data_IF_821378804460
#
_entry.id   IF_821378804460
#
_cell.length_a   1.000
_cell.length_b   1.000
_cell.length_c   1.000
_cell.angle_alpha   90.00
_cell.angle_beta   90.00
_cell.angle_gamma   90.00
#
_symmetry.space_group_name_H-M   'P 1'
#
loop_
_entity.id
_entity.type
_entity.pdbx_description
1 polymer ?
#
# COMPACT_ATOMS: atom_id res chain seq x y z
N UNK A 1 -4.85 -54.97 -6.18
CA UNK A 1 -3.55 -54.60 -6.20
C UNK A 1 -3.84 -54.05 -4.90
N UNK A 2 -2.47 -53.99 -3.84
CA UNK A 2 -2.16 -53.73 -2.38
C UNK A 2 -1.13 -52.49 -2.81
N UNK A 3 -1.79 -51.16 -2.15
CA UNK A 3 -0.73 -50.46 -2.31
C UNK A 3 -0.45 -50.45 -1.15
N UNK A 4 1.08 -50.88 -1.32
CA UNK A 4 2.17 -50.10 0.39
C UNK A 4 2.70 -48.79 0.29
N UNK A 5 1.66 -48.28 1.11
CA UNK A 5 2.45 -46.78 1.34
C UNK A 5 3.53 -47.08 2.21
N UNK A 6 4.59 -47.07 2.06
CA UNK A 6 5.77 -47.06 2.35
C UNK A 6 5.79 -45.48 3.37
N UNK A 7 5.68 -45.53 4.26
CA UNK A 7 5.60 -44.22 5.57
C UNK A 7 6.72 -43.80 5.68
N UNK A 8 8.06 -43.99 5.03
CA UNK A 8 9.25 -43.26 4.71
C UNK A 8 8.78 -42.58 3.67
N UNK A 9 8.11 -42.76 2.12
CA UNK A 9 7.73 -41.79 1.14
C UNK A 9 6.65 -40.74 1.50
N UNK A 10 5.49 -41.13 2.59
CA UNK A 10 5.09 -40.52 2.93
C UNK A 10 5.34 -39.22 3.55
N UNK A 11 6.49 -39.41 4.46
CA UNK A 11 7.28 -38.17 5.20
C UNK A 11 8.39 -37.39 4.15
N UNK A 12 8.80 -37.95 3.19
CA UNK A 12 9.59 -37.35 2.59
C UNK A 12 8.23 -36.36 1.78
N UNK A 13 7.64 -37.12 1.07
CA UNK A 13 6.39 -35.91 0.29
C UNK A 13 5.77 -34.77 1.25
N UNK A 14 5.36 -34.82 2.65
CA UNK A 14 5.54 -34.18 3.61
C UNK A 14 6.28 -32.73 3.55
N UNK A 15 7.41 -33.65 4.16
CA UNK A 15 8.65 -32.68 4.10
C UNK A 15 8.61 -31.43 3.00
N UNK A 16 8.69 -32.48 1.48
CA UNK A 16 8.78 -31.76 0.38
C UNK A 16 7.66 -30.78 0.27
N UNK A 17 6.08 -30.76 0.87
CA UNK A 17 5.30 -29.89 0.88
C UNK A 17 5.39 -28.73 1.78
N UNK A 18 5.91 -29.38 2.76
CA UNK A 18 5.98 -28.19 3.97
C UNK A 18 6.82 -26.85 3.56
N UNK A 19 7.62 -27.42 3.05
CA UNK A 19 9.02 -26.12 2.82
C UNK A 19 8.58 -25.32 1.70
N UNK A 20 7.95 -25.73 0.54
CA UNK A 20 6.85 -25.09 -0.60
C UNK A 20 5.98 -23.98 0.47
N UNK A 21 5.10 -24.43 1.47
CA UNK A 21 4.51 -23.44 2.29
C UNK A 21 5.05 -22.16 2.74
N UNK A 22 6.42 -22.64 3.67
CA UNK A 22 7.13 -21.59 4.18
C UNK A 22 7.53 -20.62 3.05
N UNK A 23 8.12 -21.24 1.67
CA UNK A 23 8.56 -19.85 1.09
C UNK A 23 7.09 -19.79 0.40
N UNK A 24 6.32 -20.21 0.55
CA UNK A 24 5.00 -19.15 -0.28
C UNK A 24 4.75 -18.02 0.88
N UNK A 25 4.46 -18.40 1.63
CA UNK A 25 4.30 -17.57 3.29
C UNK A 25 4.59 -16.77 3.52
N UNK A 26 6.12 -16.35 3.56
CA UNK A 26 6.89 -15.26 3.77
C UNK A 26 6.76 -14.50 2.49
N UNK A 27 6.82 -14.52 1.00
CA UNK A 27 6.29 -13.78 -0.21
C UNK A 27 5.57 -12.72 0.01
N UNK A 28 4.28 -13.29 0.84
CA UNK A 28 3.04 -12.27 1.01
C UNK A 28 2.92 -11.26 1.79
N UNK A 29 4.25 -11.37 2.76
CA UNK A 29 4.32 -10.36 3.87
C UNK A 29 5.42 -9.07 3.57
N UNK A 30 5.45 -9.23 2.38
CA UNK A 30 6.67 -8.43 1.76
C UNK A 30 5.76 -7.32 0.93
N UNK A 31 4.12 -6.87 1.44
CA UNK A 31 3.69 -5.61 0.76
C UNK A 31 3.31 -4.70 1.70
N UNK A 32 3.75 -3.50 1.21
CA UNK A 32 3.31 -2.48 1.09
C UNK A 32 3.71 -1.58 2.50
N UNK A 33 4.89 -2.11 2.90
CA UNK A 33 5.49 -0.87 4.14
C UNK A 33 6.59 -0.18 3.55
N UNK A 34 7.15 0.05 2.29
CA UNK A 34 7.99 0.82 2.10
C UNK A 34 8.00 0.69 0.44
N UNK A 35 6.91 1.16 -0.35
CA UNK A 35 7.14 1.53 -1.79
C UNK A 35 7.20 3.19 -1.70
N UNK A 36 7.78 3.19 -3.14
CA UNK A 36 7.64 4.94 -3.16
C UNK A 36 6.71 5.59 -2.81
N UNK A 37 5.45 4.76 -3.28
CA UNK A 37 4.42 5.50 -3.11
C UNK A 37 3.59 4.96 -2.19
N UNK A 38 2.70 6.10 -1.27
CA UNK A 38 2.18 5.93 -0.03
C UNK A 38 0.32 6.26 -0.19
N UNK A 39 -0.29 5.36 -0.20
CA UNK A 39 -1.57 5.63 0.02
C UNK A 39 -2.26 6.20 1.05
N UNK A 40 -2.79 6.89 1.07
CA UNK A 40 -4.20 7.49 2.55
C UNK A 40 -5.52 7.25 2.25
N UNK A 41 -6.12 6.88 2.77
CA UNK A 41 -7.74 6.94 2.48
C UNK A 41 -8.29 7.66 3.64
N UNK A 42 -9.15 8.47 3.75
CA UNK A 42 -9.84 8.60 4.96
C UNK A 42 -11.60 8.39 5.21
N UNK A 43 -12.24 8.66 6.14
CA UNK A 43 -13.44 8.25 6.47
C UNK A 43 -14.25 9.21 5.30
N UNK A 44 -13.96 10.08 4.94
CA UNK A 44 -14.63 11.21 4.15
C UNK A 44 -14.40 11.02 2.70
N UNK A 45 -13.86 9.70 2.19
CA UNK A 45 -13.46 8.87 0.76
C UNK A 45 -12.70 10.06 0.31
N UNK A 46 -11.76 11.09 0.80
CA UNK A 46 -10.14 11.55 0.25
C UNK A 46 -9.39 10.22 0.51
N UNK A 47 -9.14 10.67 -1.29
CA UNK A 47 -7.52 9.61 -1.08
C UNK A 47 -6.52 10.86 -1.15
N UNK A 48 -5.28 10.41 -0.98
CA UNK A 48 -4.10 10.75 -1.14
C UNK A 48 -2.98 9.98 -1.19
N UNK A 49 -2.10 10.07 -2.20
CA UNK A 49 -1.18 9.44 -2.76
C UNK A 49 -0.03 10.64 -2.23
N UNK A 50 1.21 10.26 -2.02
CA UNK A 50 2.36 10.68 -1.31
C UNK A 50 3.72 9.66 -1.86
N UNK A 51 4.50 10.49 -3.36
CA UNK A 51 6.19 9.93 -3.21
C UNK A 51 6.62 10.83 -1.76
N UNK A 52 7.38 9.54 -1.28
CA UNK A 52 8.14 9.35 -0.54
C UNK A 52 9.57 9.84 -0.51
N UNK A 53 9.85 9.88 -1.61
CA UNK A 53 11.06 10.20 -2.29
C UNK A 53 11.65 11.59 -2.58
N UNK A 54 10.39 12.38 -3.13
CA UNK A 54 9.87 13.89 -3.41
C UNK A 54 9.20 14.99 -2.45
N UNK A 55 8.54 14.12 -1.59
CA UNK A 55 7.16 15.08 -1.17
C UNK A 55 6.03 15.51 -1.94
N UNK A 56 5.96 15.50 -3.22
CA UNK A 56 4.69 15.14 -3.98
C UNK A 56 4.10 14.23 -4.14
N UNK A 57 2.95 14.99 -4.04
CA UNK A 57 1.55 14.04 -3.72
C UNK A 57 0.36 14.56 -5.01
N UNK A 58 -0.78 13.63 -4.62
CA UNK A 58 -1.87 13.85 -5.46
C UNK A 58 -2.77 13.69 -4.73
N UNK A 59 -3.81 14.87 -4.45
CA UNK A 59 -5.45 14.33 -4.25
C UNK A 59 -6.40 14.10 -4.61
N UNK A 60 -7.57 12.98 -4.70
CA UNK A 60 -8.84 13.29 -4.63
C UNK A 60 -9.58 13.74 -3.58
N UNK A 61 -10.37 14.92 -3.76
CA UNK A 61 -11.29 15.39 -2.62
C UNK A 61 -12.33 14.49 -2.51
N UNK A 62 -13.27 14.45 -1.36
CA UNK A 62 -14.29 14.04 -1.59
C UNK A 62 -15.33 14.76 -2.51
N UNK A 63 -15.76 13.64 -3.39
CA UNK A 63 -16.97 14.02 -4.44
C UNK A 63 -18.11 14.65 -4.41
N UNK A 64 -18.36 15.51 -4.77
CA UNK A 64 -19.43 17.01 -4.46
C UNK A 64 -20.15 16.65 -5.12
N UNK A 65 -19.63 16.75 -6.97
CA UNK A 65 -20.16 16.09 -8.23
C UNK A 65 -20.20 14.92 -8.56
N UNK A 66 -21.38 14.25 -8.81
CA UNK A 66 -21.46 12.60 -9.45
C UNK A 66 -20.67 12.83 -10.48
N UNK A 67 -19.66 12.05 -11.07
CA UNK A 67 -18.65 11.66 -12.52
C UNK A 67 -17.68 12.57 -12.63
N UNK A 68 -17.50 13.49 -11.30
CA UNK A 68 -16.08 14.52 -11.52
C UNK A 68 -15.08 14.12 -10.78
N UNK A 69 -14.40 13.33 -10.95
CA UNK A 69 -13.24 12.93 -9.91
C UNK A 69 -12.29 13.99 -10.51
N UNK A 70 -11.92 14.75 -9.13
CA UNK A 70 -10.63 15.69 -9.38
C UNK A 70 -9.59 15.11 -8.95
N UNK A 71 -8.45 14.84 -9.69
CA UNK A 71 -7.08 15.04 -9.07
C UNK A 71 -6.41 16.61 -8.91
N UNK A 72 -6.07 16.70 -7.70
CA UNK A 72 -5.39 17.60 -7.26
C UNK A 72 -3.57 17.02 -7.01
N UNK A 73 -2.62 18.06 -7.91
CA UNK A 73 -1.50 17.86 -7.60
C UNK A 73 -0.66 18.67 -7.07
N UNK A 74 0.32 18.29 -6.24
CA UNK A 74 1.00 18.97 -5.54
C UNK A 74 2.61 18.94 -4.89
N UNK A 75 3.40 19.49 -4.61
CA UNK A 75 4.58 19.58 -3.84
C UNK A 75 4.55 20.08 -2.13
N UNK A 76 4.51 19.21 -1.60
CA UNK A 76 4.61 19.17 0.18
C UNK A 76 4.92 20.47 0.61
N UNK A 77 6.36 20.58 0.40
CA UNK A 77 7.05 21.70 1.13
C UNK A 77 6.27 23.03 0.50
N UNK A 78 6.32 23.16 -0.82
CA UNK A 78 5.43 24.63 -1.42
C UNK A 78 3.84 24.90 -0.87
N UNK A 79 2.76 23.72 -0.97
CA UNK A 79 2.17 23.96 -0.39
C UNK A 79 2.11 24.13 1.47
N UNK A 80 2.60 23.49 1.98
CA UNK A 80 3.13 23.92 3.39
C UNK A 80 3.34 25.27 3.79
N UNK A 81 4.81 25.93 2.63
CA UNK A 81 4.86 27.17 3.11
C UNK A 81 3.84 28.07 3.01
N UNK A 82 2.88 27.52 1.59
CA UNK A 82 1.85 28.59 1.54
C UNK A 82 0.70 28.41 2.29
N UNK A 83 0.73 27.39 3.19
CA UNK A 83 -0.29 27.67 4.32
C UNK A 83 0.34 28.22 5.72
N UNK A 84 1.54 28.54 5.69
CA UNK A 84 2.34 29.16 7.13
C UNK A 84 1.96 30.51 6.84
N UNK A 85 2.33 31.08 5.22
CA UNK A 85 2.59 32.32 4.84
C UNK A 85 0.64 33.22 5.11
N UNK A 86 0.11 32.13 4.38
CA UNK A 86 -1.21 32.14 5.03
C UNK A 86 -1.92 32.58 5.92
N UNK A 87 -1.33 31.82 7.12
CA UNK A 87 -1.37 32.34 8.36
C UNK A 87 -0.88 33.13 8.74
N UNK A 88 -0.25 33.68 8.47
CA UNK A 88 0.46 34.86 9.04
C UNK A 88 -0.25 36.07 8.58
N UNK A 89 -1.09 36.20 7.14
CA UNK A 89 -1.53 37.52 6.97
C UNK A 89 -3.08 37.75 7.33
N UNK A 90 -3.65 36.60 8.01
CA UNK A 90 -4.97 36.88 9.17
C UNK A 90 -4.65 37.35 9.93
N UNK A 91 -3.93 38.41 10.65
CA UNK A 91 -4.04 39.60 11.44
C UNK A 91 -4.67 40.96 11.11
#
# INVERSE_FOLDING_TARGET
MKITLDAKSLLLGFLGAGLMFTAISFKNSQDQTGGRYHTEVNAGSMVVIVDSETGNYIIAPEIKDFGKVQWVKGEFYKTFNTAIDNSKESK
#
